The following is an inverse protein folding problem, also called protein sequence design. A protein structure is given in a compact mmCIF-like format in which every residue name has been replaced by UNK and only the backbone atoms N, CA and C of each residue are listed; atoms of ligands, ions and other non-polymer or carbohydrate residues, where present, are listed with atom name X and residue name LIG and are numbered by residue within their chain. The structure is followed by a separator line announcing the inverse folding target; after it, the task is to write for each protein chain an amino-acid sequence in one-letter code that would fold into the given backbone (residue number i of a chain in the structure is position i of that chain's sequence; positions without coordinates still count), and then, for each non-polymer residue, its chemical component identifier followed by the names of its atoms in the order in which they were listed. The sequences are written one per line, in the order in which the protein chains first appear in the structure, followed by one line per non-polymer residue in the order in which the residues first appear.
data_IF_989866502949
#
_entry.id   IF_989866502949
#
_cell.length_a   1.000
_cell.length_b   1.000
_cell.length_c   1.000
_cell.angle_alpha   90.00
_cell.angle_beta   90.00
_cell.angle_gamma   90.00
#
_symmetry.space_group_name_H-M   'P 1'
#
loop_
_entity.id
_entity.type
_entity.pdbx_description
1 polymer ?
#
# COMPACT_ATOMS: atom_id res chain seq x y z
N UNK A 1 9.85 -0.35 14.58
CA UNK A 1 9.55 -0.47 13.06
C UNK A 1 10.14 -1.46 12.50
N UNK A 2 11.11 -1.88 12.92
CA UNK A 2 12.41 -2.80 11.80
C UNK A 2 12.07 -4.22 11.92
N UNK A 3 11.47 -4.80 12.40
CA UNK A 3 11.42 -6.44 12.84
C UNK A 3 10.44 -6.70 11.62
N UNK A 4 9.42 -6.52 11.00
CA UNK A 4 8.44 -7.26 10.35
C UNK A 4 9.60 -7.05 8.81
N UNK A 5 10.10 -5.81 9.01
CA UNK A 5 10.69 -6.00 7.34
C UNK A 5 11.82 -6.91 7.06
N UNK A 6 12.63 -6.66 8.43
CA UNK A 6 13.73 -7.29 8.30
C UNK A 6 14.28 -9.09 8.41
N UNK A 7 12.57 -9.82 8.48
CA UNK A 7 12.08 -10.89 8.41
C UNK A 7 11.82 -11.42 6.94
N UNK A 8 11.03 -10.79 6.23
CA UNK A 8 10.63 -10.61 4.92
C UNK A 8 11.19 -10.63 3.64
N UNK A 9 12.70 -10.45 3.46
CA UNK A 9 13.71 -9.94 2.79
C UNK A 9 13.97 -10.51 1.77
N UNK A 10 13.90 -11.72 1.89
CA UNK A 10 14.77 -12.43 0.38
C UNK A 10 13.97 -12.71 -0.54
N UNK A 11 12.31 -12.77 -0.62
CA UNK A 11 11.19 -13.06 -1.69
C UNK A 11 10.78 -12.01 -1.74
N UNK A 12 10.94 -11.03 -1.48
CA UNK A 12 9.83 -9.69 -1.23
C UNK A 12 9.90 -8.69 -2.37
N UNK A 13 10.68 -9.15 -3.09
CA UNK A 13 10.93 -7.82 -3.98
C UNK A 13 10.50 -8.51 -5.17
N UNK A 14 10.45 -10.57 -5.38
CA UNK A 14 10.16 -11.07 -6.80
C UNK A 14 8.92 -10.87 -6.49
N UNK A 15 8.23 -10.97 -5.89
CA UNK A 15 6.69 -10.31 -5.87
C UNK A 15 5.76 -9.27 -5.87
N UNK A 16 6.46 -7.98 -5.56
CA UNK A 16 6.33 -6.66 -5.36
C UNK A 16 6.26 -6.28 -6.52
N UNK A 17 6.16 -6.25 -7.65
CA UNK A 17 6.66 -5.51 -8.74
C UNK A 17 5.44 -4.79 -9.61
N UNK A 18 5.72 -3.29 -9.13
CA UNK A 18 5.00 -2.18 -9.70
C UNK A 18 4.10 -2.52 -10.74
N UNK A 19 2.46 -2.20 -10.99
CA UNK A 19 1.28 -2.69 -11.60
C UNK A 19 1.54 -1.32 -12.59
N UNK A 20 1.80 -1.58 -13.65
CA UNK A 20 1.56 0.07 -14.52
C UNK A 20 0.41 0.91 -14.84
N UNK A 21 -0.64 0.27 -14.33
CA UNK A 21 -1.93 1.09 -14.38
C UNK A 21 -2.12 1.75 -12.85
N UNK A 22 -1.52 1.11 -11.63
CA UNK A 22 -0.75 2.09 -10.19
C UNK A 22 -0.29 2.66 -10.80
N UNK A 23 1.20 2.58 -11.16
CA UNK A 23 1.69 3.54 -11.27
C UNK A 23 1.56 4.49 -11.94
N UNK A 24 0.81 4.73 -13.26
CA UNK A 24 0.80 5.77 -13.99
C UNK A 24 -0.65 6.96 -13.24
N UNK A 25 -1.92 6.18 -12.39
CA UNK A 25 -2.27 6.58 -11.30
C UNK A 25 -1.87 7.58 -10.57
N UNK A 26 -0.87 6.64 -9.82
CA UNK A 26 0.16 7.55 -8.75
C UNK A 26 0.80 8.79 -9.35
N UNK A 27 1.53 8.72 -10.94
CA UNK A 27 2.30 9.54 -11.66
C UNK A 27 1.17 10.57 -11.84
N UNK A 28 -0.11 10.32 -12.68
CA UNK A 28 -1.40 11.45 -12.91
C UNK A 28 -1.44 12.12 -11.05
N UNK A 29 -1.93 11.22 -10.18
CA UNK A 29 -1.75 12.20 -8.66
C UNK A 29 -0.80 13.11 -8.40
N UNK A 30 0.77 12.86 -8.85
CA UNK A 30 1.91 13.98 -8.75
C UNK A 30 1.54 15.19 -9.83
N UNK A 31 0.92 14.87 -10.43
CA UNK A 31 0.51 16.66 -11.33
C UNK A 31 1.78 16.98 -12.22
N UNK A 32 2.10 18.28 -11.70
CA UNK A 32 3.34 19.06 -12.55
C UNK A 32 4.47 18.60 -11.59
N UNK A 33 4.69 18.05 -10.10
CA UNK A 33 5.80 17.84 -9.65
C UNK A 33 7.08 17.22 -10.20
N UNK A 34 8.20 18.53 -10.25
CA UNK A 34 9.54 18.25 -10.69
C UNK A 34 10.27 17.54 -9.95
N UNK A 35 9.98 17.46 -8.67
CA UNK A 35 11.07 16.76 -7.40
C UNK A 35 9.72 16.01 -6.54
N UNK A 36 9.98 14.55 -6.89
CA UNK A 36 9.62 13.95 -5.50
C UNK A 36 10.57 13.15 -4.34
N UNK A 37 9.98 13.41 -3.42
CA UNK A 37 10.12 12.91 -2.13
C UNK A 37 9.49 11.24 -2.21
N UNK A 38 9.86 10.30 -1.62
CA UNK A 38 9.17 9.05 -1.74
C UNK A 38 9.71 8.73 -0.16
N UNK A 39 8.57 8.55 0.78
CA UNK A 39 8.77 8.22 2.35
C UNK A 39 8.28 6.51 2.59
N UNK A 40 9.18 6.17 3.31
CA UNK A 40 8.91 4.76 3.23
C UNK A 40 8.69 3.95 2.20
N UNK A 41 10.06 4.18 1.29
CA UNK A 41 10.16 4.04 -0.52
C UNK A 41 10.70 2.40 -0.27
N UNK A 42 10.58 1.54 0.82
CA UNK A 42 10.83 0.02 0.53
C UNK A 42 11.61 0.21 -0.34
N UNK A 43 11.74 -0.84 -1.01
CA UNK A 43 12.71 -1.76 -2.63
C UNK A 43 12.65 -0.51 -3.33
N UNK A 44 11.55 0.41 -3.31
CA UNK A 44 11.63 1.56 -4.47
C UNK A 44 10.08 0.76 -5.38
N UNK A 45 9.48 0.20 -5.13
CA UNK A 45 8.14 0.23 -5.78
C UNK A 45 7.31 0.91 -6.36
N UNK A 46 6.96 1.70 -7.36
CA UNK A 46 6.24 2.63 -7.74
C UNK A 46 6.84 3.62 -7.80
N UNK A 47 8.18 4.32 -7.47
CA UNK A 47 9.02 5.83 -8.24
C UNK A 47 8.48 5.90 -9.31
N UNK A 48 8.05 6.90 -9.99
CA UNK A 48 8.28 7.43 -11.02
C UNK A 48 9.70 7.27 -11.84
N UNK A 49 9.76 6.52 -12.94
CA UNK A 49 11.15 6.36 -13.91
C UNK A 49 10.84 8.09 -14.78
N UNK A 50 10.42 8.67 -14.58
CA UNK A 50 10.51 10.42 -15.49
C UNK A 50 10.74 11.30 -14.15
N UNK A 51 10.44 11.10 -13.32
CA UNK A 51 10.98 12.26 -12.54
C UNK A 51 12.03 11.77 -11.92
N UNK A 52 13.15 13.15 -11.37
CA UNK A 52 13.68 12.91 -10.27
C UNK A 52 13.31 12.79 -8.84
N UNK A 53 13.66 11.25 -8.22
CA UNK A 53 12.79 11.10 -6.90
C UNK A 53 14.29 11.29 -6.07
N UNK A 54 13.97 10.90 -4.70
CA UNK A 54 14.82 10.65 -3.76
C UNK A 54 14.08 10.17 -2.85
N UNK A 55 14.29 8.68 -2.05
CA UNK A 55 13.77 8.15 -1.17
C UNK A 55 14.36 8.28 0.06
N UNK A 56 12.92 8.18 1.06
CA UNK A 56 13.71 7.74 2.80
C UNK A 56 12.89 6.48 2.82
N UNK A 57 13.78 5.70 3.79
CA UNK A 57 13.27 4.28 4.15
C UNK A 57 14.11 4.00 5.36
N UNK A 58 13.70 3.58 6.43
CA UNK A 58 14.19 3.28 8.09
C UNK A 58 14.75 2.27 7.81
N UNK A 59 14.36 0.84 6.88
CA UNK A 59 14.94 -0.57 6.88
C UNK A 59 16.21 -0.63 6.30
N UNK A 60 17.46 -0.65 6.77
CA UNK A 60 18.96 -1.54 6.08
C UNK A 60 18.76 -2.58 4.95
N UNK A 61 17.58 -3.50 5.27
CA UNK A 61 16.99 -4.59 4.71
C UNK A 61 16.56 -3.87 2.90
N UNK A 62 15.62 -3.08 3.50
CA UNK A 62 14.65 -2.94 2.36
C UNK A 62 15.55 -1.97 1.24
N UNK A 63 16.40 -0.96 1.97
CA UNK A 63 17.92 -0.32 1.17
C UNK A 63 18.64 -0.85 0.50
N UNK A 64 18.74 -2.26 0.87
CA UNK A 64 19.67 -3.19 0.57
C UNK A 64 19.42 -3.78 -1.52
N UNK A 65 17.95 -3.71 -1.40
CA UNK A 65 16.99 -4.52 -2.17
C UNK A 65 16.80 -3.84 -2.78
N UNK A 66 16.98 -2.34 -2.91
CA UNK A 66 17.28 -1.81 -3.96
C UNK A 66 17.87 -1.41 -5.25
N UNK A 67 16.92 -1.80 -6.41
CA UNK A 67 18.02 -1.79 -7.84
C UNK A 67 19.21 -0.86 -7.69
N UNK A 68 20.25 -1.04 -7.86
CA UNK A 68 21.46 -0.28 -7.94
C UNK A 68 21.37 1.47 -8.76
N UNK A 69 20.60 1.29 -10.54
CA UNK A 69 20.16 2.40 -10.68
C UNK A 69 18.99 2.86 -10.15
N UNK A 70 18.27 2.70 -9.00
CA UNK A 70 17.03 2.78 -8.48
C UNK A 70 17.27 4.84 -7.74
N UNK A 71 16.43 5.43 -7.14
CA UNK A 71 16.29 6.50 -6.28
C UNK A 71 17.47 6.68 -5.49
N UNK A 72 18.36 7.65 -5.13
CA UNK A 72 19.33 7.55 -4.21
C UNK A 72 18.05 7.67 -2.89
N UNK A 73 18.78 7.05 -1.84
CA UNK A 73 17.50 6.90 -0.42
C UNK A 73 18.95 7.49 0.29
N UNK A 74 17.86 8.06 1.44
CA UNK A 74 18.19 8.45 2.72
C UNK A 74 17.95 7.35 3.69
N UNK A 75 18.41 7.04 4.65
CA UNK A 75 18.37 6.76 5.85
C UNK A 75 17.21 7.27 7.18
N UNK A 76 16.32 7.24 7.12
CA UNK A 76 15.41 8.28 8.04
C UNK A 76 14.20 7.70 8.38
N UNK A 77 13.15 8.09 9.35
CA UNK A 77 12.30 7.95 9.90
C UNK A 77 11.20 8.70 9.30
N UNK A 78 9.78 8.49 8.68
CA UNK A 78 9.07 9.66 8.45
C UNK A 78 8.89 10.49 9.21
N UNK A 79 8.79 10.46 10.71
CA UNK A 79 8.61 11.45 11.58
C UNK A 79 9.60 12.75 11.90
N UNK A 80 10.53 12.35 10.98
CA UNK A 80 11.85 13.09 11.07
C UNK A 80 12.60 12.84 9.79
N UNK A 81 12.35 14.12 8.76
CA UNK A 81 12.86 14.10 7.61
C UNK A 81 14.03 15.25 7.75
N UNK A 82 15.29 14.76 7.18
CA UNK A 82 16.37 15.71 7.37
C UNK A 82 16.27 16.51 6.25
N UNK A 83 15.72 16.74 5.60
CA UNK A 83 15.35 18.14 4.64
C UNK A 83 14.26 19.35 5.23
N UNK A 84 15.01 20.27 4.46
CA UNK A 84 14.56 21.40 4.81
C UNK A 84 12.46 21.82 4.78
N UNK A 85 12.28 22.65 4.62
CA UNK A 85 10.78 23.29 4.59
C UNK A 85 10.52 23.30 3.38
N UNK A 86 9.37 23.03 2.53
CA UNK A 86 9.10 23.00 1.23
C UNK A 86 10.11 23.12 -0.01
N UNK A 87 11.11 21.71 0.23
CA UNK A 87 12.51 21.39 -0.54
C UNK A 87 11.99 20.55 -1.54
N UNK A 88 10.69 20.04 -1.70
CA UNK A 88 10.45 18.64 -3.14
C UNK A 88 8.85 19.74 -3.57
N UNK A 89 8.70 19.11 -4.49
CA UNK A 89 7.14 19.67 -5.22
C UNK A 89 6.51 18.62 -4.96
N UNK A 90 6.41 17.53 -4.84
CA UNK A 90 5.76 16.06 -3.80
C UNK A 90 6.30 15.44 -3.22
N UNK A 91 5.48 14.97 -1.91
CA UNK A 91 5.61 13.92 -1.18
C UNK A 91 4.55 12.68 -1.53
N UNK A 92 5.39 11.59 -1.80
CA UNK A 92 4.87 10.27 -2.12
C UNK A 92 4.88 9.48 -0.63
N UNK A 93 3.94 9.10 -0.64
CA UNK A 93 3.60 7.57 0.15
C UNK A 93 3.09 6.40 0.16
N UNK A 94 3.44 5.20 -0.26
CA UNK A 94 2.72 4.12 -0.86
C UNK A 94 2.68 3.04 -0.32
N UNK A 95 1.84 2.93 0.73
CA UNK A 95 1.27 1.90 1.41
C UNK A 95 2.22 1.84 2.20
N UNK A 96 2.81 2.46 3.07
CA UNK A 96 3.36 2.52 3.99
C UNK A 96 3.25 3.57 5.18
N UNK A 97 2.00 4.24 5.18
CA UNK A 97 1.54 5.44 6.64
C UNK A 97 1.13 4.49 7.91
N UNK A 98 0.62 3.28 7.47
CA UNK A 98 0.21 2.67 8.38
C UNK A 98 0.92 1.78 9.15
N UNK A 99 2.45 2.09 8.72
CA UNK A 99 3.57 0.89 9.63
C UNK A 99 3.87 2.44 10.32
N UNK A 100 3.91 3.84 10.25
CA UNK A 100 4.44 4.70 10.66
C UNK A 100 4.01 4.46 12.64
N UNK A 101 5.46 4.96 13.45
CA UNK A 101 5.12 5.11 14.77
C UNK A 101 4.09 6.31 15.59
N UNK A 102 4.44 7.13 14.93
CA UNK A 102 3.43 8.64 15.20
C UNK A 102 3.32 9.04 13.92
N UNK A 103 2.00 8.24 13.13
CA UNK A 103 1.25 8.74 11.93
C UNK A 103 1.53 10.69 11.90
N UNK A 104 0.79 10.79 12.81
CA UNK A 104 0.65 12.73 12.80
C UNK A 104 1.87 13.23 12.72
N UNK A 105 2.84 12.67 13.34
CA UNK A 105 4.36 13.89 12.77
C UNK A 105 4.71 13.23 11.50
N UNK A 106 4.27 12.18 11.37
CA UNK A 106 4.94 11.88 9.87
C UNK A 106 4.24 12.00 8.81
N UNK A 107 2.86 12.40 8.87
CA UNK A 107 2.17 13.37 7.60
C UNK A 107 2.16 15.08 8.02
N UNK A 108 2.72 15.24 9.63
CA UNK A 108 3.48 16.96 9.24
C UNK A 108 4.78 17.09 8.84
N UNK A 109 5.42 16.31 8.38
CA UNK A 109 6.82 16.25 8.33
C UNK A 109 6.91 16.13 6.64
N UNK A 110 5.37 15.51 5.85
CA UNK A 110 5.23 15.25 4.38
C UNK A 110 4.42 16.67 4.35
N UNK A 111 3.82 17.47 4.77
CA UNK A 111 3.61 18.85 5.06
C UNK A 111 4.21 19.84 5.17
N UNK A 112 5.41 19.74 5.68
CA UNK A 112 6.60 20.70 5.90
C UNK A 112 7.75 20.66 4.51
N UNK A 113 7.64 19.09 4.14
CA UNK A 113 8.66 19.24 3.29
C UNK A 113 8.02 19.23 1.95
N UNK A 114 6.71 19.53 1.32
CA UNK A 114 6.04 19.33 0.17
C UNK A 114 5.66 20.22 -0.38
N UNK A 115 4.85 20.49 -1.19
CA UNK A 115 4.05 21.28 -1.43
C UNK A 115 2.71 20.70 -1.63
N UNK A 116 2.94 19.33 -2.33
CA UNK A 116 2.24 18.27 -2.53
C UNK A 116 1.91 17.28 -1.97
N UNK A 117 0.72 16.72 -1.30
CA UNK A 117 0.83 15.30 -0.68
C UNK A 117 0.60 14.44 -1.41
N UNK A 118 0.80 12.87 -1.59
CA UNK A 118 0.24 11.76 -2.46
C UNK A 118 0.57 10.44 -1.80
N UNK A 119 -0.85 10.11 -1.23
CA UNK A 119 -0.88 8.84 -0.25
C UNK A 119 -1.16 7.95 -1.10
N UNK A 120 -0.95 6.58 -1.05
CA UNK A 120 -1.67 5.34 -1.65
C UNK A 120 -2.10 4.83 -0.22
N UNK A 121 -3.37 4.47 0.14
CA UNK A 121 -3.38 3.32 1.53
C UNK A 121 -4.59 2.88 1.23
N UNK A 122 -4.93 1.95 1.81
CA UNK A 122 -6.21 1.25 2.08
C UNK A 122 -7.10 2.33 3.19
N UNK A 123 -8.47 2.51 3.01
CA UNK A 123 -9.75 2.80 3.71
C UNK A 123 -10.54 2.10 4.58
N UNK A 124 -10.51 2.47 5.68
CA UNK A 124 -11.14 1.23 6.69
C UNK A 124 -12.45 1.38 6.72
N UNK A 125 -13.12 2.31 6.00
CA UNK A 125 -14.45 2.30 5.61
C UNK A 125 -14.83 1.64 4.52
N UNK A 126 -14.28 1.20 3.66
CA UNK A 126 -14.10 -0.07 2.64
C UNK A 126 -13.87 -1.38 2.84
N UNK A 127 -13.75 -1.78 4.05
CA UNK A 127 -13.86 -3.09 4.99
C UNK A 127 -14.79 -3.95 4.59
N UNK A 128 -15.52 -3.68 3.61
CA UNK A 128 -16.52 -4.90 3.50
C UNK A 128 -16.43 -5.30 1.95
N UNK A 129 -15.66 -4.81 1.35
CA UNK A 129 -15.34 -4.71 -0.27
C UNK A 129 -14.79 -5.87 -0.54
N UNK A 130 -14.01 -6.51 0.13
CA UNK A 130 -13.04 -7.69 -0.17
C UNK A 130 -13.68 -8.86 0.47
N UNK A 131 -14.38 -10.11 -0.60
CA UNK A 131 -14.20 -11.37 -0.29
C UNK A 131 -13.52 -11.74 0.68
N UNK A 132 -12.17 -12.07 0.21
CA UNK A 132 -10.83 -12.69 1.34
C UNK A 132 -11.04 -12.25 2.74
N UNK A 133 -11.20 -11.52 3.20
CA UNK A 133 -10.80 -10.74 4.28
C UNK A 133 -12.55 -10.87 5.23
N UNK A 134 -13.63 -10.36 4.16
CA UNK A 134 -15.15 -10.54 4.99
C UNK A 134 -15.19 -11.82 5.04
N UNK A 135 -14.68 -13.12 4.51
CA UNK A 135 -15.38 -14.43 4.66
C UNK A 135 -14.76 -15.28 5.18
N UNK A 136 -13.39 -14.69 4.97
CA UNK A 136 -12.44 -15.60 4.86
C UNK A 136 -11.42 -15.92 6.45
N UNK A 137 -11.18 -14.50 5.82
CA UNK A 137 -9.85 -14.10 7.43
C UNK A 137 -10.28 -13.14 7.49
N UNK A 138 -11.23 -12.97 8.19
CA UNK A 138 -12.22 -11.42 9.04
C UNK A 138 -11.02 -10.37 9.64
N UNK A 139 -9.98 -11.51 10.62
CA UNK A 139 -9.01 -11.02 11.53
C UNK A 139 -8.16 -10.20 10.66
N UNK A 140 -8.00 -10.01 9.39
CA UNK A 140 -7.02 -9.32 8.94
C UNK A 140 -7.39 -7.80 8.99
N UNK A 141 -9.43 -7.41 8.74
CA UNK A 141 -9.62 -6.58 9.19
C UNK A 141 -9.46 -5.44 9.77
N UNK A 142 -9.81 -6.77 10.86
CA UNK A 142 -9.87 -5.99 12.77
C UNK A 142 -8.50 -5.49 12.79
N UNK A 143 -7.37 -6.44 12.18
CA UNK A 143 -5.90 -5.53 12.44
C UNK A 143 -5.85 -4.05 11.44
N UNK A 144 -6.11 -4.27 10.28
CA UNK A 144 -6.00 -3.54 9.27
C UNK A 144 -7.02 -1.87 9.92
N UNK A 145 -8.12 -2.10 10.19
CA UNK A 145 -8.80 -1.03 10.66
C UNK A 145 -8.39 -0.10 11.85
N UNK A 146 -7.55 -1.04 12.53
CA UNK A 146 -6.72 -0.37 13.76
C UNK A 146 -5.11 0.71 12.88
N UNK A 147 -4.99 0.00 12.04
CA UNK A 147 -3.43 0.91 11.63
C UNK A 147 -3.73 2.05 10.36
N UNK A 148 -4.73 1.08 9.81
CA UNK A 148 -4.84 2.04 8.82
C UNK A 148 -5.53 3.52 8.78
N UNK A 149 -4.93 4.68 8.54
CA UNK A 149 -5.83 6.11 8.95
C UNK A 149 -7.21 6.09 8.44
N UNK A 150 -8.14 6.72 8.90
CA UNK A 150 -9.46 6.93 8.26
C UNK A 150 -9.20 8.21 7.67
N UNK A 151 -10.63 8.94 6.85
CA UNK A 151 -10.76 9.82 5.96
C UNK A 151 -10.19 11.25 6.29
N UNK A 152 -10.86 11.06 8.04
CA UNK A 152 -11.22 12.03 8.99
C UNK A 152 -9.88 12.76 9.57
N UNK A 153 -8.67 11.25 9.71
CA UNK A 153 -7.77 11.72 10.04
C UNK A 153 -6.31 12.29 9.62
N UNK A 154 -6.70 11.68 7.89
CA UNK A 154 -5.70 12.58 7.00
C UNK A 154 -6.77 14.19 6.98
N UNK A 155 -7.99 14.31 6.87
CA UNK A 155 -8.15 15.68 6.54
C UNK A 155 -7.52 16.70 8.12
N UNK A 156 -7.86 16.03 8.75
CA UNK A 156 -7.00 16.62 9.98
C UNK A 156 -5.88 17.06 9.96
N UNK A 157 -4.89 16.08 9.62
CA UNK A 157 -3.40 16.52 10.11
C UNK A 157 -2.77 17.25 8.67
N UNK A 158 -3.66 16.58 7.57
CA UNK A 158 -3.06 17.20 6.34
C UNK A 158 -3.80 18.42 5.43
N UNK A 159 -5.05 18.68 6.45
CA UNK A 159 -5.58 19.75 5.84
C UNK A 159 -6.99 19.53 4.70
N UNK A 160 -7.63 19.94 3.70
CA UNK A 160 -8.58 19.49 2.47
C UNK A 160 -7.81 18.44 1.52
N UNK A 161 -8.41 17.54 1.91
CA UNK A 161 -8.07 16.37 0.70
C UNK A 161 -8.65 16.11 -0.12
N UNK A 162 -7.95 16.07 -1.68
CA UNK A 162 -8.91 14.81 -2.82
C UNK A 162 -8.89 13.30 -2.35
N UNK A 163 -9.66 12.62 -2.35
CA UNK A 163 -9.58 11.28 -2.24
C UNK A 163 -10.46 10.48 -3.55
N UNK A 164 -9.26 9.59 -4.48
CA UNK A 164 -9.76 9.06 -5.60
C UNK A 164 -9.59 6.89 -4.91
N UNK A 165 -10.84 6.70 -5.48
CA UNK A 165 -10.57 5.10 -5.53
C UNK A 165 -9.43 5.09 -6.65
N UNK A 166 -8.40 3.62 -6.07
CA UNK A 166 -7.44 2.96 -7.06
C UNK A 166 -8.06 1.48 -7.35
N UNK A 167 -8.77 1.48 -8.46
CA UNK A 167 -9.08 -0.19 -8.53
C UNK A 167 -8.07 -1.02 -9.09
N UNK A 168 -8.34 -2.26 -8.63
CA UNK A 168 -7.07 -3.02 -8.37
C UNK A 168 -7.14 -3.70 -9.46
N UNK A 169 -6.57 -4.15 -10.56
CA UNK A 169 -6.97 -4.96 -11.77
C UNK A 169 -6.59 -6.50 -11.69
N UNK A 170 -7.38 -6.96 -12.43
CA UNK A 170 -7.89 -8.25 -12.14
C UNK A 170 -6.35 -9.37 -12.39
N UNK A 171 -5.64 -8.71 -13.28
CA UNK A 171 -4.49 -9.72 -13.65
C UNK A 171 -3.69 -8.35 -13.29
N UNK A 172 -3.57 -7.60 -12.12
CA UNK A 172 -2.85 -6.91 -11.20
C UNK A 172 -1.07 -7.86 -11.08
N UNK A 173 0.04 -6.97 -11.24
CA UNK A 173 1.48 -7.39 -11.53
C UNK A 173 1.76 -7.52 -9.54
N UNK A 174 1.55 -6.46 -9.47
CA UNK A 174 2.13 -6.65 -7.52
C UNK A 174 1.61 -7.60 -6.74
N UNK A 175 2.17 -8.34 -5.60
CA UNK A 175 1.47 -8.99 -4.82
C UNK A 175 0.95 -8.56 -3.25
N UNK A 176 0.27 -7.79 -3.43
CA UNK A 176 -0.50 -6.93 -2.22
C UNK A 176 -1.51 -7.55 -2.27
N UNK A 177 -2.26 -7.51 -1.07
CA UNK A 177 -3.34 -8.31 -0.19
C UNK A 177 -4.32 -8.94 -1.28
N UNK A 178 -4.63 -7.19 -2.07
CA UNK A 178 -6.01 -7.51 -2.96
C UNK A 178 -5.44 -7.90 -4.23
N UNK A 179 -4.32 -8.07 -4.76
CA UNK A 179 -3.86 -8.40 -5.98
C UNK A 179 -4.45 -9.15 -6.73
N UNK A 180 -4.87 -10.71 -6.10
CA UNK A 180 -5.29 -12.15 -6.84
C UNK A 180 -6.86 -12.17 -6.32
N UNK A 181 -7.74 -10.82 -6.39
CA UNK A 181 -8.96 -10.76 -5.77
C UNK A 181 -9.63 -11.16 -6.79
N UNK A 182 -9.28 -11.74 -8.42
CA UNK A 182 -9.74 -12.52 -8.99
C UNK A 182 -9.15 -13.87 -9.34
N UNK A 183 -8.16 -14.08 -8.33
CA UNK A 183 -7.94 -16.04 -8.75
C UNK A 183 -7.69 -16.15 -7.36
N UNK A 184 -8.66 -16.68 -6.80
CA UNK A 184 -9.00 -16.93 -5.23
C UNK A 184 -8.08 -18.19 -5.03
N UNK A 185 -7.51 -19.05 -6.01
CA UNK A 185 -6.78 -19.89 -5.84
C UNK A 185 -5.41 -19.73 -5.42
N UNK A 186 -5.10 -18.71 -6.50
CA UNK A 186 -3.61 -17.81 -5.46
C UNK A 186 -3.77 -17.71 -4.03
N UNK A 187 -4.61 -17.06 -3.93
CA UNK A 187 -4.11 -17.48 -1.90
C UNK A 187 -4.24 -18.87 -1.21
N UNK A 188 -4.20 -19.88 -1.96
CA UNK A 188 -3.91 -21.19 -1.11
C UNK A 188 -2.52 -21.25 -1.51
N UNK A 189 -1.83 -20.90 -2.30
CA UNK A 189 -0.29 -21.07 -2.69
C UNK A 189 0.54 -20.17 -1.13
N UNK A 190 1.46 -20.46 -0.68
CA UNK A 190 2.32 -20.50 0.48
C UNK A 190 3.18 -18.90 -0.16
N UNK A 191 3.78 -19.44 -1.39
CA UNK A 191 4.36 -18.76 -2.08
C UNK A 191 4.30 -17.25 -2.64
N UNK A 192 2.55 -17.05 -2.74
CA UNK A 192 2.27 -15.82 -2.80
C UNK A 192 1.50 -14.90 -1.77
N UNK A 193 1.31 -16.07 -0.55
CA UNK A 193 0.99 -15.26 0.29
C UNK A 193 2.62 -14.41 1.47
N UNK A 194 3.14 -15.22 1.06
CA UNK A 194 4.83 -14.89 1.37
C UNK A 194 4.82 -13.02 1.01
N UNK A 195 4.64 -12.40 -0.13
CA UNK A 195 4.67 -10.99 0.05
C UNK A 195 3.82 -10.36 0.81
N UNK A 196 2.83 -10.88 1.44
CA UNK A 196 1.64 -10.03 1.94
C UNK A 196 1.82 -10.02 3.31
N UNK A 197 1.96 -8.96 3.93
CA UNK A 197 2.04 -8.78 5.09
C UNK A 197 0.73 -9.06 6.37
N UNK A 198 -0.41 -8.98 5.76
CA UNK A 198 -1.75 -9.20 6.34
C UNK A 198 -1.68 -10.57 7.01
N UNK A 199 -1.05 -12.00 6.07
CA UNK A 199 -1.19 -13.07 6.25
C UNK A 199 0.36 -13.40 7.48
N UNK A 200 1.48 -12.65 7.16
CA UNK A 200 2.22 -12.80 8.46
C UNK A 200 2.13 -12.25 9.83
N UNK A 201 1.20 -11.65 10.18
CA UNK A 201 0.71 -11.28 11.44
C UNK A 201 -0.56 -11.87 11.99
N UNK A 202 -1.04 -12.70 11.21
CA UNK A 202 -2.49 -13.34 11.81
C UNK A 202 -1.54 -14.56 12.50
N UNK A 203 -1.90 -15.56 13.80
CA UNK A 203 -1.79 -16.91 13.86
C UNK A 203 -2.02 -17.73 13.17
N UNK A 204 -0.96 -18.72 13.09
CA UNK A 204 -1.11 -19.44 11.22
C UNK A 204 -2.28 -20.67 12.11
N UNK A 205 -2.78 -20.71 12.95
CA UNK A 205 -4.07 -21.77 12.89
C UNK A 205 -5.10 -20.83 12.50
N UNK A 206 -5.36 -19.55 12.18
CA UNK A 206 -6.58 -18.50 11.92
C UNK A 206 -6.06 -18.49 9.99
N UNK A 207 -5.09 -18.38 9.67
CA UNK A 207 -4.66 -18.36 8.51
C UNK A 207 -5.41 -19.86 8.19
N UNK A 208 -4.83 -21.16 8.48
CA UNK A 208 -5.25 -22.31 8.26
C UNK A 208 -6.21 -22.54 7.96
N UNK A 209 -7.55 -22.05 8.95
CA UNK A 209 -8.54 -22.38 8.91
C UNK A 209 -9.47 -21.66 8.33
N UNK A 210 -9.17 -20.65 7.89
CA UNK A 210 -9.31 -19.60 6.61
C UNK A 210 -9.65 -20.08 5.10
N UNK A 211 -8.30 -20.44 5.18
CA UNK A 211 -7.69 -21.05 4.01
C UNK A 211 -7.91 -22.59 3.53
N UNK A 212 -8.33 -23.23 4.63
CA UNK A 212 -9.84 -24.08 4.40
C UNK A 212 -10.51 -24.12 3.99
N UNK A 213 -11.59 -23.32 4.71
CA UNK A 213 -13.01 -22.96 4.48
C UNK A 213 -12.79 -22.59 2.65
N UNK A 214 -11.80 -21.45 2.33
CA UNK A 214 -11.52 -21.33 0.87
C UNK A 214 -11.21 -22.02 0.17
N UNK A 215 -10.30 -23.09 0.25
CA UNK A 215 -10.17 -24.13 -0.50
C UNK A 215 -11.77 -25.25 -0.55
N UNK A 216 -12.11 -25.51 0.36
CA UNK A 216 -13.63 -26.45 -0.02
C UNK A 216 -14.88 -25.35 -0.44
N UNK A 217 -14.64 -24.50 -0.34
CA UNK A 217 -15.51 -23.56 -1.03
C UNK A 217 -15.21 -23.62 -2.83
N UNK A 218 -14.19 -23.31 -3.03
CA UNK A 218 -13.85 -23.07 -4.41
C UNK A 218 -13.69 -24.82 -5.00
N UNK A 219 -13.47 -25.70 -4.28
CA UNK A 219 -13.55 -27.29 -4.49
C UNK A 219 -15.06 -27.40 -4.86
N UNK A 220 -16.67 -27.37 -4.02
CA UNK A 220 -17.85 -27.27 -4.22
C UNK A 220 -17.92 -26.46 -5.31
N UNK A 221 -17.78 -25.86 -5.61
CA UNK A 221 -18.39 -24.17 -5.81
C UNK A 221 -19.22 -23.53 -5.62
N UNK A 222 -19.41 -23.52 -4.38
CA UNK A 222 -19.88 -22.49 -3.52
C UNK A 222 -18.90 -21.06 -3.65
N UNK A 223 -17.75 -20.74 -3.77
CA UNK A 223 -17.26 -20.17 -3.99
C UNK A 223 -17.71 -19.17 -5.84
N UNK A 224 -17.96 -19.43 -6.38
CA UNK A 224 -18.11 -19.47 -7.92
C UNK A 224 -19.93 -18.92 -7.60
N UNK A 225 -20.22 -20.00 -7.07
CA UNK A 225 -21.96 -19.36 -6.52
C UNK A 225 -22.19 -17.99 -6.24
N UNK A 226 -21.27 -17.39 -5.39
CA UNK A 226 -21.12 -15.97 -4.43
C UNK A 226 -20.37 -15.39 -5.18
N UNK A 227 -19.32 -15.84 -5.62
CA UNK A 227 -17.97 -14.57 -6.17
C UNK A 227 -18.02 -14.20 -7.73
N UNK A 228 -19.00 -15.80 -8.78
CA UNK A 228 -18.43 -15.76 -9.63
C UNK A 228 -18.38 -14.25 -10.88
N UNK A 229 -19.57 -13.63 -10.32
CA UNK A 229 -19.42 -12.69 -11.19
C UNK A 229 -17.85 -11.57 -11.32
N UNK A 230 -17.48 -11.85 -10.41
CA UNK A 230 -15.97 -10.90 -10.10
C UNK A 230 -15.14 -11.51 -11.26
N UNK A 231 -15.54 -12.73 -11.90
CA UNK A 231 -14.65 -13.06 -13.04
C UNK A 231 -14.90 -12.31 -14.44
N UNK A 232 -15.70 -11.79 -14.34
CA UNK A 232 -16.12 -10.57 -15.71
C UNK A 232 -15.59 -9.73 -15.38
N UNK A 233 -14.98 -9.21 -14.19
CA UNK A 233 -14.22 -7.65 -14.03
C UNK A 233 -13.52 -7.51 -14.66
N UNK A 234 -12.80 -6.43 -15.19
CA UNK A 234 -11.81 -6.03 -14.92
C UNK A 234 -10.73 -5.26 -14.33
N UNK A 235 -11.51 -4.44 -13.27
CA UNK A 235 -11.04 -3.96 -12.13
C UNK A 235 -11.80 -4.36 -10.89
N UNK A 236 -11.41 -4.09 -9.79
CA UNK A 236 -12.49 -3.78 -8.59
C UNK A 236 -11.91 -2.86 -7.71
N UNK A 237 -13.03 -2.23 -6.89
CA UNK A 237 -12.45 -1.62 -6.02
C UNK A 237 -12.70 -2.25 -4.59
N UNK A 238 -11.31 -2.38 -3.96
CA UNK A 238 -10.97 -3.19 -2.98
C UNK A 238 -10.60 -2.32 -1.78
N UNK A 239 -11.09 -0.95 -1.39
CA UNK A 239 -10.73 -0.08 -0.92
C UNK A 239 -9.47 0.80 -0.54
N UNK A 240 -8.61 0.40 -1.59
CA UNK A 240 -7.54 1.32 -2.27
C UNK A 240 -7.96 2.28 -2.64
N UNK A 241 -6.98 3.82 -1.94
CA UNK A 241 -7.12 4.81 -2.82
C UNK A 241 -5.93 5.76 -2.81
N UNK A 242 -5.98 6.79 -3.66
CA UNK A 242 -5.26 8.02 -3.62
C UNK A 242 -5.96 8.82 -2.95
N UNK A 243 -4.90 9.64 -1.45
CA UNK A 243 -5.04 10.64 -0.91
C UNK A 243 -4.07 11.90 -1.22
N UNK A 244 -4.96 13.04 -1.87
CA UNK A 244 -3.77 14.09 -2.35
C UNK A 244 -4.31 15.16 -1.44
N UNK A 245 -3.27 15.95 -1.06
CA UNK A 245 -3.32 17.00 -0.46
C UNK A 245 -2.54 17.83 -1.06
N UNK A 246 -3.07 19.80 -1.15
CA UNK A 246 -2.06 20.72 -1.46
C UNK A 246 -1.77 21.58 -0.16
N UNK A 247 -1.01 21.19 0.80
CA UNK A 247 -0.48 22.11 1.90
C UNK A 247 -0.68 23.67 1.39
N UNK A 248 -1.01 24.46 1.87
CA UNK A 248 -1.07 25.81 1.43
C UNK A 248 -1.69 26.48 0.39
N UNK A 249 -2.21 25.58 -0.13
CA UNK A 249 -3.79 26.44 -0.63
C UNK A 249 -5.04 26.27 -0.44
N UNK A 250 -5.21 27.44 0.98
CA UNK A 250 -6.11 28.34 1.54
C UNK A 250 -6.56 28.43 -0.10
N UNK A 251 -7.94 28.27 0.20
CA UNK A 251 -9.10 28.57 -0.81
C UNK A 251 -9.35 30.14 -0.67
#
# INVERSE_FOLDING_TARGET
MSAVYDIIGSGYVAMRQPDPRITRAIRSALGAAARVLNVGAGAGSYEPADLPVLAVEPSREMIRQRPAEGAPVVQALAEQLPFPAASFDAALAVLTVHHWDDRRAGLAELVRVARRVVIVTWDPACRDHFWLTREYLPEIIELDVSRFPTREEFTRDLGPIEVRALPVPHDCLDGFLGAFWRRPEAYLDPEVRWAMSGFSQLPSGRVDAGLARLADDLRSGRWEERFGALREQDSADLGYRLVIAEPGRAK
#
